data_IF_402624742048
#
_entry.id   IF_402624742048
#
_cell.length_a   1.000
_cell.length_b   1.000
_cell.length_c   1.000
_cell.angle_alpha   90.00
_cell.angle_beta   90.00
_cell.angle_gamma   90.00
#
_symmetry.space_group_name_H-M   'P 1'
#
loop_
_entity.id
_entity.type
_entity.pdbx_description
1 polymer ?
#
# COMPACT_ATOMS: atom_id res chain seq x y z
N UNK A 1 -15.29 -14.19 -13.74
CA UNK A 1 -14.85 -14.10 -13.14
C UNK A 1 -13.97 -12.88 -12.32
N UNK A 2 -14.25 -12.20 -11.33
CA UNK A 2 -13.56 -10.89 -10.65
C UNK A 2 -12.02 -11.36 -10.92
N UNK A 3 -11.27 -10.84 -11.41
CA UNK A 3 -9.65 -10.80 -11.30
C UNK A 3 -9.24 -9.99 -9.81
N UNK A 4 -9.03 -10.56 -8.89
CA UNK A 4 -8.36 -9.96 -7.65
C UNK A 4 -6.86 -8.86 -7.87
N UNK A 5 -6.79 -7.78 -7.51
CA UNK A 5 -5.71 -7.15 -7.63
C UNK A 5 -4.97 -6.72 -6.58
N UNK A 6 -3.24 -6.27 -6.45
CA UNK A 6 -3.19 -5.72 -5.50
C UNK A 6 -2.98 -4.34 -6.01
N UNK A 7 -2.81 -3.10 -4.76
CA UNK A 7 -2.72 -2.08 -4.67
C UNK A 7 -1.53 -1.65 -3.65
N UNK A 8 -1.38 -0.55 -4.02
CA UNK A 8 -0.62 0.17 -2.33
C UNK A 8 -1.36 1.56 -2.35
N UNK A 9 -1.91 1.79 -0.94
CA UNK A 9 -3.03 2.67 -1.13
C UNK A 9 -1.89 3.44 0.07
N UNK A 10 -2.37 4.95 0.28
CA UNK A 10 -2.16 5.83 0.83
C UNK A 10 -2.97 5.97 1.61
N UNK A 11 -2.56 5.98 2.90
CA UNK A 11 -3.72 6.35 3.99
C UNK A 11 -3.44 7.80 4.96
N UNK A 12 -4.00 8.54 5.29
CA UNK A 12 -3.84 9.28 6.22
C UNK A 12 -4.47 9.19 7.59
N UNK A 13 -3.48 9.50 8.62
CA UNK A 13 -4.35 9.31 9.80
C UNK A 13 -4.90 10.63 10.58
N UNK A 14 -6.04 9.87 11.05
CA UNK A 14 -6.72 11.32 11.26
C UNK A 14 -6.37 12.52 12.73
N UNK A 15 -5.84 11.57 13.55
CA UNK A 15 -5.34 12.07 14.66
C UNK A 15 -3.87 12.59 14.92
N UNK A 16 -3.19 12.39 13.79
CA UNK A 16 -1.73 12.82 13.77
C UNK A 16 -1.26 13.92 13.50
N UNK A 17 -0.89 14.83 14.35
CA UNK A 17 -0.44 16.45 14.27
C UNK A 17 0.26 16.62 12.84
N UNK A 18 -0.26 17.33 12.34
CA UNK A 18 0.82 17.55 10.96
C UNK A 18 0.22 16.57 9.54
N UNK A 19 -0.91 15.80 9.93
CA UNK A 19 -0.93 14.82 8.13
C UNK A 19 -0.05 14.26 8.01
N UNK A 20 -0.19 12.76 8.60
CA UNK A 20 0.80 11.98 8.62
C UNK A 20 0.15 11.03 7.68
N UNK A 21 0.84 10.18 6.67
CA UNK A 21 0.56 9.15 5.84
C UNK A 21 1.27 8.19 6.04
N UNK A 22 0.79 6.85 5.77
CA UNK A 22 1.09 5.44 6.00
C UNK A 22 0.71 4.89 4.51
N UNK A 23 1.93 4.23 3.71
CA UNK A 23 1.65 3.05 3.00
C UNK A 23 1.09 1.43 3.16
N UNK A 24 -0.08 1.29 3.01
CA UNK A 24 -0.58 -0.03 3.08
C UNK A 24 -0.68 -0.62 1.42
N UNK A 25 -0.31 -2.40 2.19
CA UNK A 25 -0.62 -3.04 0.99
C UNK A 25 -2.20 -3.51 0.82
N UNK A 26 -3.34 -3.63 -0.25
CA UNK A 26 -4.37 -3.99 -0.39
C UNK A 26 -4.78 -4.70 -1.52
N UNK A 27 -5.46 -5.54 -1.17
CA UNK A 27 -6.41 -6.79 -2.41
C UNK A 27 -7.65 -6.88 -2.45
N UNK A 28 -8.18 -6.92 -3.62
CA UNK A 28 -9.18 -6.69 -3.44
C UNK A 28 -9.82 -6.75 -5.04
N UNK A 29 -10.96 -6.63 -5.38
CA UNK A 29 -11.61 -6.67 -6.83
C UNK A 29 -11.05 -5.31 -7.76
N UNK A 30 -10.85 -5.61 -8.98
CA UNK A 30 -10.40 -4.32 -10.06
C UNK A 30 -11.70 -3.47 -9.85
N UNK A 31 -12.34 -3.98 -10.27
CA UNK A 31 -14.50 -3.31 -9.84
C UNK A 31 -14.38 -2.11 -9.09
N UNK A 32 -13.40 -2.38 -7.53
CA UNK A 32 -13.96 -2.06 -6.18
C UNK A 32 -13.01 -0.70 -6.28
N UNK A 33 -11.54 -1.19 -6.54
CA UNK A 33 -10.46 0.06 -6.44
C UNK A 33 -10.43 0.84 -7.98
N UNK A 34 -10.31 0.16 -8.86
CA UNK A 34 -9.90 0.73 -10.40
C UNK A 34 -11.11 1.93 -10.87
N UNK A 35 -12.49 1.77 -10.15
CA UNK A 35 -13.45 3.03 -10.69
C UNK A 35 -13.45 4.22 -9.00
N UNK A 36 -12.78 3.59 -8.13
CA UNK A 36 -12.55 4.87 -7.00
C UNK A 36 -11.52 6.23 -7.36
N UNK A 37 -10.25 4.91 -8.46
CA UNK A 37 -9.12 5.71 -8.69
C UNK A 37 -9.36 6.55 -10.09
N UNK A 38 -10.30 6.25 -10.92
CA UNK A 38 -10.57 6.85 -12.20
C UNK A 38 -11.23 7.93 -12.18
N UNK A 39 -11.87 8.26 -10.77
CA UNK A 39 -12.65 9.94 -10.47
C UNK A 39 -12.00 11.00 -10.02
N UNK A 40 -11.89 11.85 -10.21
CA UNK A 40 -11.07 13.26 -10.28
C UNK A 40 -11.09 13.31 -8.67
N UNK A 41 -10.29 13.42 -7.89
CA UNK A 41 -10.57 14.02 -5.96
C UNK A 41 -11.23 14.47 -5.93
N UNK A 42 -11.62 15.42 -6.57
CA UNK A 42 -12.51 16.57 -6.39
C UNK A 42 -14.04 15.71 -6.28
N UNK A 43 -13.98 14.62 -7.29
CA UNK A 43 -15.31 13.93 -7.58
C UNK A 43 -15.71 12.99 -7.07
N UNK A 44 -14.85 12.27 -6.37
CA UNK A 44 -14.75 11.17 -5.47
C UNK A 44 -15.84 11.61 -4.61
N UNK A 45 -17.06 11.28 -4.69
CA UNK A 45 -18.10 11.09 -3.89
C UNK A 45 -17.78 10.34 -3.02
N UNK A 46 -18.42 9.96 -1.62
CA UNK A 46 -18.20 8.67 -0.55
C UNK A 46 -18.39 7.34 -1.52
N UNK A 47 -17.99 7.06 -2.43
CA UNK A 47 -18.05 5.98 -3.87
C UNK A 47 -18.42 4.90 -2.36
N UNK A 48 -18.97 4.26 -2.45
CA UNK A 48 -19.20 2.32 -2.24
C UNK A 48 -19.23 1.91 -0.58
N UNK A 49 -20.07 2.41 0.11
CA UNK A 49 -20.43 1.84 1.33
C UNK A 49 -19.95 0.25 1.45
N UNK A 50 -20.09 0.09 0.57
CA UNK A 50 -19.80 -1.79 1.01
C UNK A 50 -18.73 -2.41 0.55
N UNK A 51 -17.77 -1.55 0.16
CA UNK A 51 -16.06 -2.26 -0.57
C UNK A 51 -15.09 -3.11 0.64
N UNK A 52 -15.11 -4.40 0.51
CA UNK A 52 -14.04 -5.10 0.87
C UNK A 52 -13.06 -5.29 0.84
N UNK A 53 -11.81 -5.01 1.32
CA UNK A 53 -10.64 -5.03 0.80
C UNK A 53 -9.93 -5.75 1.92
N UNK A 54 -9.29 -6.56 1.73
CA UNK A 54 -7.66 -7.08 2.46
C UNK A 54 -7.12 -6.12 3.06
N UNK A 55 -6.38 -5.05 3.71
CA UNK A 55 -5.27 -4.58 4.14
C UNK A 55 -4.07 -5.32 4.75
N UNK A 56 -2.85 -5.12 4.11
CA UNK A 56 -1.72 -5.40 4.67
C UNK A 56 -0.80 -4.75 5.18
N UNK A 57 -0.40 -4.36 6.53
CA UNK A 57 0.57 -3.20 7.15
C UNK A 57 1.07 -4.19 8.15
N UNK A 58 2.10 -2.95 8.59
CA UNK A 58 2.44 -3.58 10.09
C UNK A 58 2.65 -1.97 10.48
N UNK A 59 2.97 -1.99 12.28
CA UNK A 59 2.92 -0.95 12.85
C UNK A 59 4.15 -0.79 14.05
N UNK A 60 4.21 0.04 14.66
CA UNK A 60 5.29 0.12 15.91
C UNK A 60 4.36 0.31 17.30
N UNK A 61 4.47 -1.02 18.05
CA UNK A 61 3.37 -0.56 18.90
C UNK A 61 4.13 -0.82 20.25
N UNK A 62 4.68 0.29 21.26
CA UNK A 62 4.90 -0.10 22.18
C UNK A 62 6.94 -0.27 21.71
N UNK A 63 7.39 0.43 20.57
CA UNK A 63 8.50 0.11 20.36
C UNK A 63 8.97 -1.28 19.77
N UNK A 64 7.84 -2.70 19.30
CA UNK A 64 8.02 -3.65 18.91
C UNK A 64 7.06 -3.30 17.27
N UNK A 65 7.53 -3.69 16.33
CA UNK A 65 6.73 -3.82 14.86
C UNK A 65 6.24 -5.22 14.53
N UNK A 66 4.46 -4.59 14.67
CA UNK A 66 3.84 -6.25 14.62
C UNK A 66 2.70 -6.02 13.36
N UNK A 67 2.25 -6.62 12.93
CA UNK A 67 1.43 -7.17 12.10
C UNK A 67 0.03 -6.64 12.33
N UNK A 68 -0.86 -5.67 11.48
CA UNK A 68 -1.55 -4.97 11.96
C UNK A 68 -2.47 -4.91 10.16
N UNK A 69 -2.49 -6.59 10.22
CA UNK A 69 -3.48 -6.85 9.24
C UNK A 69 -4.91 -6.54 9.05
N UNK A 70 -5.45 -6.36 8.15
CA UNK A 70 -7.46 -6.73 8.34
C UNK A 70 -8.13 -7.11 7.27
N UNK A 71 -8.94 -8.35 7.53
CA UNK A 71 -9.37 -8.73 6.33
C UNK A 71 -10.91 -8.00 6.47
N UNK A 72 -10.83 -8.10 5.08
CA UNK A 72 -12.36 -7.57 4.43
C UNK A 72 -13.02 -6.45 5.01
N UNK A 73 -12.29 -5.29 5.22
CA UNK A 73 -12.70 -4.49 5.85
C UNK A 73 -12.82 -3.24 4.52
N UNK A 74 -14.07 -2.85 5.27
CA UNK A 74 -14.79 -1.53 4.44
C UNK A 74 -13.52 -0.55 4.19
N UNK A 75 -13.35 -0.01 3.27
CA UNK A 75 -12.47 1.52 3.25
C UNK A 75 -12.85 2.64 4.33
N UNK A 76 -14.01 2.58 4.01
CA UNK A 76 -15.16 4.24 4.67
C UNK A 76 -15.14 3.86 6.41
N UNK A 77 -15.11 2.78 6.73
CA UNK A 77 -15.14 1.96 8.18
C UNK A 77 -13.75 2.41 8.81
N UNK A 78 -12.39 2.18 7.80
CA UNK A 78 -11.15 2.01 8.34
C UNK A 78 -11.00 3.60 9.80
N UNK A 79 -12.08 4.53 10.06
CA UNK A 79 -10.86 5.07 10.77
C UNK A 79 -10.13 6.13 9.91
N UNK A 80 -9.37 5.55 9.09
CA UNK A 80 -8.42 6.49 8.49
C UNK A 80 -8.83 6.89 7.18
N UNK A 81 -8.26 8.19 6.32
CA UNK A 81 -8.60 8.90 5.45
C UNK A 81 -7.94 8.37 4.27
N UNK A 82 -8.59 7.55 3.74
CA UNK A 82 -7.98 7.11 1.97
C UNK A 82 -7.42 8.02 1.14
N UNK A 83 -6.72 8.40 0.95
CA UNK A 83 -6.03 9.39 -0.08
C UNK A 83 -5.51 8.96 -1.53
N UNK A 84 -5.32 7.51 -1.77
CA UNK A 84 -5.03 6.87 -3.40
C UNK A 84 -4.13 5.87 -2.96
N UNK A 85 -4.31 5.27 -4.34
CA UNK A 85 -3.53 3.88 -4.37
C UNK A 85 -2.77 4.18 -5.53
N UNK A 86 -1.44 2.98 -5.66
CA UNK A 86 -1.01 2.62 -7.21
C UNK A 86 -1.25 1.40 -7.16
N UNK A 87 -2.23 0.99 -9.01
CA UNK A 87 -2.61 -0.31 -8.91
C UNK A 87 -0.89 -1.33 -9.51
N UNK A 88 -1.09 -2.47 -8.31
CA UNK A 88 0.05 -3.74 -8.84
C UNK A 88 -0.77 -4.51 -9.74
N UNK A 89 -1.57 -4.28 -10.31
CA UNK A 89 -1.99 -5.13 -11.66
C UNK A 89 -2.89 -6.44 -10.53
N UNK A 90 -3.07 -7.52 -11.94
CA UNK A 90 -3.60 -8.80 -11.30
C UNK A 90 -2.92 -9.73 -11.06
N UNK A 91 -3.60 -10.64 -9.69
CA UNK A 91 -3.03 -11.39 -9.23
C UNK A 91 -2.58 -12.59 -9.89
N UNK A 92 -1.19 -13.15 -10.63
CA UNK A 92 -1.39 -14.70 -11.20
C UNK A 92 -1.43 -16.00 -10.28
N UNK A 93 -1.66 -15.29 -8.85
CA UNK A 93 -1.71 -17.04 -7.99
C UNK A 93 -3.14 -16.38 -7.30
N UNK A 94 -3.84 -17.21 -6.94
CA UNK A 94 -5.14 -17.29 -5.66
C UNK A 94 -4.78 -16.43 -4.82
N UNK A 95 -5.80 -15.42 -4.45
CA UNK A 95 -6.24 -15.05 -3.55
C UNK A 95 -5.83 -15.44 -2.14
N UNK A 96 -5.78 -16.93 -2.01
CA UNK A 96 -5.68 -17.29 -0.62
C UNK A 96 -3.80 -17.68 -0.38
N UNK A 97 -3.40 -18.17 -1.68
CA UNK A 97 -1.88 -18.38 -1.78
C UNK A 97 -0.73 -17.03 -1.35
N UNK A 98 -1.64 -16.05 -2.07
CA UNK A 98 -1.12 -14.19 -1.58
C UNK A 98 -1.31 -13.93 -0.62
N UNK A 99 -2.41 -14.36 0.17
CA UNK A 99 -2.64 -13.64 1.46
C UNK A 99 -1.67 -14.50 2.19
N UNK A 100 -1.80 -15.78 1.98
CA UNK A 100 -0.94 -16.72 3.19
C UNK A 100 1.11 -16.24 3.08
N UNK A 101 1.12 -16.09 1.61
CA UNK A 101 2.13 -15.39 1.50
C UNK A 101 2.94 -13.63 2.42
N UNK A 102 1.55 -13.10 2.06
CA UNK A 102 1.75 -11.67 2.66
C UNK A 102 1.81 -11.96 4.68
N UNK A 103 1.24 -13.35 4.80
CA UNK A 103 1.01 -13.33 6.44
C UNK A 103 2.09 -14.31 6.98
N UNK A 104 3.06 -14.77 6.11
CA UNK A 104 4.16 -15.16 6.35
C UNK A 104 5.46 -14.36 6.64
N UNK A 105 5.09 -13.01 5.98
CA UNK A 105 6.11 -12.33 5.63
C UNK A 105 6.80 -11.73 7.50
N UNK A 106 7.62 -11.72 8.01
CA UNK A 106 7.97 -10.62 8.94
C UNK A 106 7.56 -9.50 9.32
N UNK A 107 7.40 -8.88 10.65
CA UNK A 107 6.82 -7.51 10.77
C UNK A 107 7.92 -6.54 10.72
N UNK A 108 9.13 -7.20 10.57
CA UNK A 108 9.93 -6.39 10.64
C UNK A 108 10.48 -5.14 9.39
N UNK A 109 10.71 -3.98 9.60
CA UNK A 109 10.74 -2.58 8.31
C UNK A 109 11.89 -3.54 7.99
N UNK A 110 12.85 -4.61 8.08
CA UNK A 110 14.31 -5.17 7.60
C UNK A 110 15.37 -4.12 7.11
N UNK A 111 16.13 -4.64 6.28
CA UNK A 111 17.59 -3.48 6.53
C UNK A 111 17.23 -2.34 5.21
N UNK A 112 16.31 -2.30 4.35
CA UNK A 112 16.14 -1.59 3.08
C UNK A 112 16.80 -0.13 4.12
N UNK A 113 17.60 0.45 3.49
CA UNK A 113 17.59 1.70 3.85
C UNK A 113 16.55 2.76 3.38
N UNK A 114 16.13 3.58 4.51
CA UNK A 114 14.96 4.85 4.25
C UNK A 114 15.74 6.20 3.67
N UNK A 115 15.19 6.56 2.91
CA UNK A 115 15.64 7.76 2.46
C UNK A 115 15.79 9.17 3.77
N UNK A 116 16.14 10.02 3.65
CA UNK A 116 16.78 10.57 4.80
C UNK A 116 15.23 11.18 5.47
N UNK A 117 14.22 11.84 4.19
CA UNK A 117 13.03 12.40 4.68
C UNK A 117 12.37 11.48 5.45
N UNK A 118 12.47 10.25 5.91
CA UNK A 118 11.58 9.15 6.40
C UNK A 118 12.69 9.45 8.45
N UNK A 119 13.84 9.60 8.18
CA UNK A 119 14.47 10.11 9.13
C UNK A 119 14.44 11.15 9.91
N UNK A 120 14.39 12.34 8.79
CA UNK A 120 15.10 13.86 9.48
C UNK A 120 13.87 14.60 10.12
N UNK A 121 12.44 13.60 10.50
CA UNK A 121 11.62 14.63 10.97
C UNK A 121 11.21 13.71 12.08
N UNK A 122 11.69 12.77 12.51
CA UNK A 122 11.36 11.83 13.37
C UNK A 122 9.66 11.34 13.63
N UNK A 123 9.36 11.34 12.41
CA UNK A 123 7.83 11.16 12.00
C UNK A 123 7.37 9.86 11.57
N UNK A 124 8.62 9.10 11.52
CA UNK A 124 8.39 7.97 10.67
C UNK A 124 7.50 6.70 11.27
N UNK A 125 6.52 6.47 10.45
CA UNK A 125 5.67 5.44 10.48
C UNK A 125 5.02 5.15 8.61
N UNK A 126 6.45 4.92 8.07
CA UNK A 126 5.89 4.29 7.32
C UNK A 126 6.40 3.05 7.62
N UNK A 127 5.50 1.82 6.87
CA UNK A 127 6.15 0.29 6.56
C UNK A 127 6.03 0.24 4.90
N UNK A 128 7.06 1.51 4.96
CA UNK A 128 7.47 1.11 3.19
C UNK A 128 8.20 0.43 3.16
N UNK A 129 9.47 0.12 4.07
CA UNK A 129 10.28 -0.66 3.91
C UNK A 129 9.81 -2.50 3.47
N UNK A 130 9.02 -2.61 5.01
CA UNK A 130 8.08 -3.94 4.83
C UNK A 130 7.56 -4.01 3.36
N UNK A 131 6.63 -2.97 2.92
CA UNK A 131 6.27 -3.06 1.79
C UNK A 131 6.85 -3.46 0.69
N UNK A 132 8.10 -2.80 0.29
CA UNK A 132 8.72 -2.95 -0.86
C UNK A 132 9.55 -4.15 -0.75
N UNK A 133 9.90 -4.85 0.67
CA UNK A 133 10.03 -6.16 0.82
C UNK A 133 9.35 -7.09 0.31
N UNK A 134 8.11 -7.34 0.91
CA UNK A 134 6.86 -7.77 0.53
C UNK A 134 6.72 -7.77 -1.10
N UNK A 135 6.58 -6.68 -1.37
CA UNK A 135 6.24 -6.68 -3.46
C UNK A 135 7.80 -7.34 -4.02
N UNK A 136 8.82 -7.12 -3.77
CA UNK A 136 9.75 -7.94 -4.08
C UNK A 136 10.05 -9.70 -3.93
N UNK A 137 9.09 -10.23 -2.60
CA UNK A 137 8.53 -11.67 -2.61
C UNK A 137 7.77 -11.97 -3.25
N UNK A 138 6.77 -11.00 -3.69
CA UNK A 138 5.25 -11.17 -4.47
C UNK A 138 6.02 -11.36 -6.13
N UNK A 139 6.59 -10.12 -6.65
CA UNK A 139 6.95 -10.34 -7.97
C UNK A 139 8.27 -11.23 -7.94
N UNK A 140 8.74 -11.55 -7.18
CA UNK A 140 10.14 -12.81 -7.68
C UNK A 140 9.58 -13.98 -7.22
N UNK A 141 8.43 -14.34 -6.51
CA UNK A 141 7.59 -15.61 -6.66
C UNK A 141 6.35 -15.79 -7.77
N UNK A 142 6.39 -14.44 -8.23
CA UNK A 142 5.25 -14.51 -9.82
C UNK A 142 3.68 -14.51 -9.53
N UNK A 143 3.95 -14.14 -8.14
CA UNK A 143 2.19 -13.44 -7.82
C UNK A 143 1.48 -12.60 -8.45
N UNK A 144 2.62 -11.34 -8.82
CA UNK A 144 2.34 -10.50 -9.54
C UNK A 144 3.45 -10.24 -11.21
N UNK A 145 3.20 -9.37 -11.70
CA UNK A 145 3.81 -9.37 -12.57
C UNK A 145 4.90 -8.27 -12.34
N UNK A 146 6.25 -8.48 -13.12
CA UNK A 146 8.16 -7.70 -12.88
C UNK A 146 7.60 -6.38 -13.29
N UNK A 147 6.70 -6.09 -14.16
CA UNK A 147 7.28 -4.67 -14.88
C UNK A 147 5.56 -3.93 -14.48
N UNK A 148 4.77 -4.46 -13.46
CA UNK A 148 3.73 -3.97 -12.44
C UNK A 148 4.13 -2.04 -12.08
N UNK A 149 3.32 -1.31 -12.29
CA UNK A 149 3.49 0.06 -11.41
C UNK A 149 4.49 1.05 -12.11
N UNK A 150 5.28 0.54 -13.30
CA UNK A 150 6.49 0.98 -13.24
C UNK A 150 7.61 0.55 -12.49
N UNK A 151 7.40 -0.60 -11.59
CA UNK A 151 8.20 -1.25 -10.84
C UNK A 151 8.78 -2.63 -12.52
N UNK A 152 9.97 -2.20 -11.98
CA UNK A 152 11.03 -3.04 -13.33
C UNK A 152 11.74 -3.38 -12.59
N UNK A 153 12.09 -4.72 -11.80
CA UNK A 153 12.78 -5.27 -10.42
C UNK A 153 14.28 -5.53 -11.09
N UNK A 154 14.25 -5.76 -12.77
CA UNK A 154 15.42 -6.01 -12.98
C UNK A 154 16.51 -4.94 -13.66
N UNK A 155 15.99 -3.64 -12.86
CA UNK A 155 16.96 -2.29 -12.65
C UNK A 155 17.18 -2.44 -11.06
N UNK A 156 18.62 -2.38 -11.01
CA UNK A 156 19.79 -2.43 -9.95
C UNK A 156 18.77 -1.40 -9.11
N UNK A 157 18.16 -0.31 -9.04
CA UNK A 157 17.78 0.99 -7.79
C UNK A 157 16.08 1.05 -7.89
N UNK A 158 15.84 -0.12 -9.02
CA UNK A 158 13.99 -0.13 -8.83
C UNK A 158 13.36 -0.08 -7.28
N UNK A 159 14.08 -0.40 -6.45
CA UNK A 159 13.33 -0.32 -4.88
C UNK A 159 12.93 1.65 -4.67
N UNK A 160 14.39 2.07 -5.17
CA UNK A 160 14.38 3.54 -4.37
C UNK A 160 13.72 4.23 -6.07
N UNK A 161 13.60 3.80 -6.89
CA UNK A 161 12.92 4.41 -7.93
C UNK A 161 11.03 4.17 -7.78
N UNK A 162 10.75 3.53 -7.39
CA UNK A 162 9.52 2.91 -7.13
C UNK A 162 9.18 3.79 -5.97
N UNK A 163 9.92 4.06 -4.95
CA UNK A 163 9.39 4.66 -3.15
C UNK A 163 9.37 5.82 -3.58
N UNK A 164 10.33 6.39 -4.48
CA UNK A 164 10.18 8.03 -5.08
C UNK A 164 9.13 8.04 -5.81
N UNK A 165 8.71 7.42 -6.75
CA UNK A 165 7.03 7.50 -7.49
C UNK A 165 5.99 6.98 -6.50
N UNK A 166 5.87 6.59 -5.89
CA UNK A 166 4.63 6.13 -4.42
C UNK A 166 4.91 7.94 -3.94
N UNK A 167 6.03 7.66 -3.13
CA UNK A 167 6.13 9.43 -2.50
C UNK A 167 5.42 10.48 -3.69
N UNK A 168 6.16 10.71 -4.49
CA UNK A 168 5.93 11.69 -5.24
C UNK A 168 3.87 11.74 -5.95
N UNK A 169 3.25 10.28 -5.75
CA UNK A 169 2.18 10.13 -5.99
C UNK A 169 1.42 10.88 -4.53
N UNK A 170 1.93 10.59 -3.36
CA UNK A 170 1.02 10.57 -2.16
C UNK A 170 1.23 12.26 -1.77
N UNK A 171 2.64 13.04 -2.36
CA UNK A 171 2.61 14.34 -2.77
C UNK A 171 2.06 15.15 -3.20
N UNK A 172 1.43 14.52 -4.71
CA UNK A 172 0.10 14.88 -5.38
C UNK A 172 -1.24 14.57 -4.61
N UNK A 173 -1.52 13.94 -3.98
CA UNK A 173 -2.41 13.99 -3.18
C UNK A 173 -2.55 14.85 -2.21
N UNK A 174 -1.66 15.16 -1.67
CA UNK A 174 -1.68 16.32 -0.73
C UNK A 174 -1.53 17.36 -1.00
N UNK A 175 -1.46 17.81 -2.32
CA UNK A 175 -2.16 19.33 -2.72
C UNK A 175 -3.18 19.38 -2.78
N UNK A 176 -4.26 18.54 -2.89
CA UNK A 176 -5.47 18.78 -3.28
C UNK A 176 -6.67 18.57 -2.07
N UNK A 177 -5.90 18.56 -0.62
CA UNK A 177 -6.46 17.92 0.70
C UNK A 177 -6.26 19.50 1.23
#
# INVERSE_FOLDING_TARGET
MSSEHLYICLFAEPDAPGGYFHWVLAMGNEDALGKLLSSPLSARRPIAASMQVDIFQIRLKQGEWECEHHDSVSLKNTGHIFRGTVPLGPLLRTKGETKAFINGESPSQGDTPLLWIHLAQGRGWSCAQWLLRVLEGLIGQGFVADKTAGVDTTKKDWKAAFYMAVNAKGTEFLKYS
#
